data_IF_952502750562
#
_entry.id   IF_952502750562
#
_cell.length_a   1.000
_cell.length_b   1.000
_cell.length_c   1.000
_cell.angle_alpha   90.00
_cell.angle_beta   90.00
_cell.angle_gamma   90.00
#
_symmetry.space_group_name_H-M   'P 1'
#
loop_
_entity.id
_entity.type
_entity.pdbx_description
1 polymer ?
#
# COMPACT_ATOMS: atom_id res chain seq x y z
N UNK A 1 59.83 -8.31 41.78
CA UNK A 1 60.51 -8.59 40.92
C UNK A 1 60.45 -8.05 39.67
N UNK A 2 60.94 -6.69 39.27
CA UNK A 2 60.26 -5.80 38.31
C UNK A 2 61.58 -5.97 37.04
N UNK A 3 61.16 -6.16 35.63
CA UNK A 3 61.80 -6.00 35.02
C UNK A 3 60.97 -5.33 33.69
N UNK A 4 62.29 -4.10 33.40
CA UNK A 4 61.78 -3.01 32.36
C UNK A 4 62.66 -3.58 31.16
N UNK A 5 62.56 -3.28 30.00
CA UNK A 5 63.08 -3.17 29.03
C UNK A 5 62.39 -2.05 28.13
N UNK A 6 63.52 -1.88 27.33
CA UNK A 6 63.08 -0.14 26.48
C UNK A 6 63.66 -0.88 25.03
N UNK A 7 63.02 -0.26 24.21
CA UNK A 7 63.73 0.26 22.47
C UNK A 7 63.45 -0.51 22.00
N UNK A 8 62.52 -0.55 20.66
CA UNK A 8 63.53 -0.02 19.13
C UNK A 8 62.29 0.50 18.59
N UNK A 9 62.52 1.69 17.60
CA UNK A 9 61.37 2.35 16.67
C UNK A 9 61.85 1.99 15.51
N UNK A 10 61.51 1.13 14.40
CA UNK A 10 62.12 0.89 12.82
C UNK A 10 60.93 1.48 12.03
N UNK A 11 61.50 2.86 10.99
CA UNK A 11 60.53 3.48 10.38
C UNK A 11 61.02 3.01 9.25
N UNK A 12 59.59 2.46 8.06
CA UNK A 12 60.24 2.04 6.97
C UNK A 12 59.17 3.14 5.76
N UNK A 13 60.09 3.57 5.31
CA UNK A 13 59.65 4.33 4.02
C UNK A 13 58.87 3.50 3.04
N UNK A 14 57.96 3.82 2.48
CA UNK A 14 57.53 2.99 1.21
C UNK A 14 57.36 3.44 0.02
N UNK A 15 58.17 3.31 -1.43
CA UNK A 15 58.16 3.56 -2.32
C UNK A 15 56.80 3.98 -3.16
N UNK A 16 56.00 4.69 -3.88
CA UNK A 16 54.48 4.75 -4.25
C UNK A 16 55.71 4.56 -5.76
N UNK A 17 55.18 3.12 -6.02
CA UNK A 17 55.08 2.85 -8.02
C UNK A 17 53.68 3.66 -7.73
N UNK A 18 53.82 4.47 -8.90
CA UNK A 18 52.96 5.35 -9.96
C UNK A 18 52.56 4.07 -11.71
N UNK A 19 51.69 3.08 -11.49
CA UNK A 19 51.80 2.78 -12.66
C UNK A 19 50.75 3.37 -13.61
N UNK A 20 51.03 3.93 -15.17
CA UNK A 20 50.66 4.58 -15.73
C UNK A 20 49.57 3.32 -16.63
N UNK A 21 48.16 3.06 -16.37
CA UNK A 21 47.92 2.51 -17.14
C UNK A 21 47.30 2.94 -18.93
N UNK A 22 47.24 2.24 -19.50
CA UNK A 22 46.79 2.53 -21.17
C UNK A 22 45.65 3.21 -21.19
N UNK A 23 45.63 4.70 -21.49
CA UNK A 23 44.55 5.43 -22.17
C UNK A 23 43.57 5.03 -23.33
N UNK A 24 42.92 3.95 -22.95
CA UNK A 24 41.95 3.31 -24.03
C UNK A 24 41.09 4.66 -24.75
N UNK A 25 40.81 5.36 -25.53
CA UNK A 25 39.95 5.93 -26.14
C UNK A 25 39.20 5.37 -26.47
N UNK A 26 38.06 4.96 -25.41
CA UNK A 26 36.60 4.05 -25.77
C UNK A 26 35.82 5.38 -26.01
N UNK A 27 35.36 5.54 -27.25
CA UNK A 27 34.14 6.60 -27.54
C UNK A 27 33.26 5.95 -26.66
N UNK A 28 32.83 6.62 -26.22
CA UNK A 28 31.69 6.71 -25.34
C UNK A 28 30.35 6.72 -25.93
N UNK A 29 29.12 6.10 -25.87
CA UNK A 29 28.27 6.03 -26.87
C UNK A 29 27.67 6.82 -26.23
N UNK A 30 26.93 8.59 -26.24
CA UNK A 30 26.50 9.63 -25.42
C UNK A 30 24.86 9.17 -25.81
N UNK A 31 24.80 7.54 -25.25
CA UNK A 31 23.05 7.21 -25.33
C UNK A 31 23.18 6.49 -23.95
N UNK A 32 23.33 6.19 -22.52
CA UNK A 32 23.07 6.23 -21.74
C UNK A 32 23.24 7.29 -20.45
N UNK A 33 21.63 7.73 -20.94
CA UNK A 33 20.83 8.72 -20.24
C UNK A 33 20.84 8.59 -18.88
N UNK A 34 21.20 9.68 -17.65
CA UNK A 34 20.29 10.12 -16.65
C UNK A 34 18.90 9.58 -16.81
N UNK A 35 18.03 8.26 -15.93
CA UNK A 35 17.01 8.67 -15.30
C UNK A 35 16.53 7.48 -14.97
N UNK A 36 17.53 6.63 -14.05
CA UNK A 36 16.31 5.86 -13.20
C UNK A 36 16.84 6.44 -11.99
N UNK A 37 15.20 6.43 -11.64
CA UNK A 37 15.08 7.25 -10.19
C UNK A 37 15.41 6.45 -9.02
N UNK A 38 16.29 6.75 -8.11
CA UNK A 38 16.58 6.04 -6.84
C UNK A 38 15.77 5.02 -6.15
N UNK A 39 16.07 3.72 -6.48
CA UNK A 39 15.31 2.44 -6.42
C UNK A 39 14.28 2.95 -5.64
N UNK A 40 13.37 2.62 -5.65
CA UNK A 40 11.68 3.31 -5.54
C UNK A 40 11.97 1.89 -3.91
N UNK A 41 11.46 2.79 -2.92
CA UNK A 41 11.58 1.97 -1.62
C UNK A 41 10.35 0.42 -1.83
N UNK A 42 11.19 -0.47 -1.89
CA UNK A 42 10.14 -1.40 -2.65
C UNK A 42 9.39 -2.04 -1.21
N UNK A 43 8.42 -1.83 -1.19
CA UNK A 43 7.03 -2.21 -0.62
C UNK A 43 6.69 -4.26 -0.36
N UNK A 44 7.65 -4.76 0.53
CA UNK A 44 7.60 -6.19 0.64
C UNK A 44 6.10 -6.46 1.56
N UNK A 45 5.28 -7.41 1.51
CA UNK A 45 4.33 -7.71 2.01
C UNK A 45 4.33 -9.45 2.08
N UNK A 46 3.76 -9.49 3.05
CA UNK A 46 3.86 -10.90 4.28
C UNK A 46 2.72 -11.71 3.05
N UNK A 47 2.80 -13.10 2.37
CA UNK A 47 1.52 -13.87 1.89
C UNK A 47 2.16 -15.23 2.21
N UNK A 48 0.53 -15.78 2.65
CA UNK A 48 1.06 -17.19 2.52
C UNK A 48 2.00 -17.66 3.47
N UNK A 49 3.21 -16.89 4.61
CA UNK A 49 3.54 -16.56 5.20
C UNK A 49 5.23 -16.81 4.01
N UNK A 50 5.31 -16.05 3.01
CA UNK A 50 6.45 -16.02 2.13
C UNK A 50 6.28 -14.17 2.20
N UNK A 51 7.63 -13.77 2.19
CA UNK A 51 7.58 -12.28 1.70
C UNK A 51 7.67 -12.24 0.08
N UNK A 52 7.48 -11.53 -0.31
CA UNK A 52 6.85 -11.13 -1.67
C UNK A 52 6.95 -9.43 -2.20
N UNK A 53 7.64 -8.96 -2.55
CA UNK A 53 7.34 -7.49 -3.67
C UNK A 53 6.31 -7.49 -4.22
N UNK A 54 5.91 -6.23 -3.95
CA UNK A 54 4.12 -5.70 -4.58
C UNK A 54 4.63 -5.42 -5.63
N UNK A 55 5.88 -4.58 -5.77
CA UNK A 55 5.73 -4.35 -7.42
C UNK A 55 6.39 -5.34 -8.46
N UNK A 56 6.60 -6.19 -7.89
CA UNK A 56 6.55 -7.66 -9.07
C UNK A 56 5.46 -8.25 -9.39
N UNK A 57 4.37 -7.43 -8.58
CA UNK A 57 2.69 -8.26 -8.42
C UNK A 57 2.56 -9.06 -7.10
N UNK A 58 1.18 -9.32 -7.20
CA UNK A 58 0.91 -9.60 -5.99
C UNK A 58 0.56 -11.26 -5.62
N UNK A 59 1.09 -12.29 -6.58
CA UNK A 59 1.27 -13.62 -6.62
C UNK A 59 -0.18 -14.35 -6.16
N UNK A 60 -1.18 -14.03 -6.40
CA UNK A 60 -2.95 -14.55 -6.34
C UNK A 60 -3.46 -13.41 -5.23
N UNK A 61 -2.72 -12.93 -4.67
CA UNK A 61 -3.31 -11.94 -3.69
C UNK A 61 -4.60 -11.39 -4.16
N UNK A 62 -5.61 -11.23 -3.48
CA UNK A 62 -7.09 -9.96 -3.73
C UNK A 62 -7.13 -8.78 -2.97
N UNK A 63 -6.67 -9.20 -2.04
CA UNK A 63 -6.30 -7.72 -0.86
C UNK A 63 -5.05 -7.67 0.00
N UNK A 64 -4.41 -6.86 0.08
CA UNK A 64 -3.31 -6.18 0.81
C UNK A 64 -3.41 -5.09 1.50
N UNK A 65 -3.13 -5.06 3.15
CA UNK A 65 -3.44 -4.22 3.89
C UNK A 65 -2.20 -3.96 4.79
N UNK A 66 -1.75 -2.34 4.59
CA UNK A 66 -0.84 -2.32 6.19
C UNK A 66 -1.09 -1.96 7.15
N UNK A 67 -1.20 -3.26 7.97
CA UNK A 67 -1.18 -3.00 9.50
C UNK A 67 -0.77 -2.06 10.64
N UNK A 68 0.47 -1.88 9.93
CA UNK A 68 1.01 -1.01 10.76
C UNK A 68 2.04 -0.30 9.43
N UNK A 69 3.31 0.71 10.18
CA UNK A 69 3.75 1.46 9.04
C UNK A 69 4.90 0.76 8.39
N UNK A 70 5.10 -0.09 7.36
CA UNK A 70 6.30 -0.59 6.92
C UNK A 70 5.16 -2.28 6.85
N UNK A 71 4.61 -2.50 7.96
CA UNK A 71 4.07 -3.68 7.51
C UNK A 71 2.79 -4.07 6.85
N UNK A 72 3.25 -4.76 5.88
CA UNK A 72 1.79 -5.22 4.91
C UNK A 72 1.86 -6.56 4.50
N UNK A 73 0.39 -7.01 4.64
CA UNK A 73 0.09 -8.16 4.70
C UNK A 73 -0.88 -8.38 2.99
N UNK A 74 -0.91 -9.20 2.53
CA UNK A 74 -1.94 -9.82 1.51
C UNK A 74 -2.35 -11.08 1.21
N UNK A 75 -3.64 -11.80 0.79
CA UNK A 75 -4.23 -12.46 1.52
C UNK A 75 -5.46 -12.75 0.14
N UNK A 76 -5.71 -14.34 -0.17
CA UNK A 76 -5.95 -14.61 -0.95
C UNK A 76 -7.92 -14.19 -0.88
N UNK A 77 -8.16 -13.85 0.30
CA UNK A 77 -9.56 -13.40 0.68
C UNK A 77 -9.75 -12.35 1.93
N UNK A 78 -10.48 -11.74 1.76
CA UNK A 78 -11.02 -10.77 2.58
C UNK A 78 -11.40 -11.44 4.04
N UNK A 79 -12.15 -12.81 4.11
CA UNK A 79 -12.23 -13.40 5.14
C UNK A 79 -10.98 -14.36 5.97
N UNK A 80 -9.85 -14.38 5.04
CA UNK A 80 -8.59 -15.01 5.33
C UNK A 80 -7.92 -13.66 6.29
N UNK A 81 -8.17 -12.53 5.40
CA UNK A 81 -7.51 -11.23 5.96
C UNK A 81 -8.08 -11.03 7.47
N UNK A 82 -9.47 -10.78 7.92
CA UNK A 82 -10.07 -10.70 8.92
C UNK A 82 -10.02 -11.91 10.30
N UNK A 83 -9.82 -13.17 9.71
CA UNK A 83 -9.17 -14.03 10.66
C UNK A 83 -7.53 -13.49 10.88
N UNK A 84 -6.53 -13.19 9.90
CA UNK A 84 -5.50 -12.78 10.23
C UNK A 84 -5.32 -11.87 11.41
N UNK A 85 -6.17 -10.36 11.09
CA UNK A 85 -6.12 -9.46 11.78
C UNK A 85 -6.97 -9.12 13.32
N UNK A 86 -7.92 -10.27 13.30
CA UNK A 86 -8.59 -10.11 14.54
C UNK A 86 -8.21 -10.58 16.21
N UNK A 87 -6.77 -11.01 15.67
CA UNK A 87 -6.11 -11.05 16.98
C UNK A 87 -5.11 -9.79 16.95
N UNK A 88 -4.99 -9.19 16.44
CA UNK A 88 -3.93 -7.75 15.83
C UNK A 88 -4.73 -7.15 16.74
N UNK A 89 -6.40 -6.21 16.49
CA UNK A 89 -6.85 -5.14 16.59
C UNK A 89 -8.17 -5.23 17.42
N UNK A 90 -8.47 -4.75 18.01
CA UNK A 90 -10.06 -4.46 18.29
C UNK A 90 -11.26 -4.51 16.75
N UNK A 91 -10.39 -3.47 16.38
CA UNK A 91 -11.61 -3.33 14.62
C UNK A 91 -11.50 -4.29 14.19
N UNK A 92 -10.93 -5.29 13.88
CA UNK A 92 -11.11 -6.27 13.13
C UNK A 92 -11.21 -7.12 13.90
N UNK A 93 -11.32 -7.63 15.06
CA UNK A 93 -12.00 -8.81 15.72
C UNK A 93 -13.53 -8.31 15.85
N UNK A 94 -13.89 -6.83 15.68
CA UNK A 94 -15.46 -6.51 15.72
C UNK A 94 -16.00 -6.59 14.09
N UNK A 95 -15.23 -6.25 12.93
CA UNK A 95 -15.40 -6.57 11.59
C UNK A 95 -15.69 -8.42 11.17
N UNK A 96 -14.53 -8.72 11.92
CA UNK A 96 -14.76 -10.43 11.98
C UNK A 96 -16.18 -10.86 12.41
N UNK A 97 -16.16 -10.36 13.69
CA UNK A 97 -17.37 -11.14 14.50
C UNK A 97 -19.21 -10.41 13.52
N UNK A 98 -19.13 -9.22 12.76
CA UNK A 98 -19.88 -9.05 12.07
C UNK A 98 -19.92 -9.67 10.84
N UNK A 99 -19.19 -10.65 10.14
CA UNK A 99 -18.99 -11.49 9.51
C UNK A 99 -19.25 -12.75 9.86
N UNK A 100 -19.82 -12.92 11.29
CA UNK A 100 -20.02 -14.36 11.93
C UNK A 100 -18.70 -15.45 11.95
N UNK A 101 -17.53 -14.55 12.23
CA UNK A 101 -16.27 -15.24 11.98
C UNK A 101 -15.87 -15.46 13.69
N UNK A 102 -16.29 -16.53 14.14
CA UNK A 102 -15.75 -16.53 15.78
C UNK A 102 -13.75 -16.63 15.73
N UNK A 103 -13.43 -15.60 16.61
CA UNK A 103 -12.26 -15.88 16.37
C UNK A 103 -11.46 -16.31 17.95
N UNK A 104 -10.72 -17.07 17.83
CA UNK A 104 -10.44 -17.82 19.62
C UNK A 104 -9.26 -16.93 20.14
N UNK A 105 -9.63 -16.12 21.79
CA UNK A 105 -8.99 -15.24 22.39
C UNK A 105 -8.74 -14.28 21.73
N UNK A 106 -9.50 -13.26 20.79
CA UNK A 106 -9.72 -12.00 20.50
C UNK A 106 -10.30 -11.44 21.70
N UNK A 107 -9.91 -9.72 21.95
CA UNK A 107 -10.83 -9.76 23.13
C UNK A 107 -11.93 -9.30 22.76
N UNK A 108 -12.75 -9.38 24.20
CA UNK A 108 -14.24 -9.45 23.95
C UNK A 108 -14.60 -8.03 23.75
N UNK A 109 -14.84 -7.99 22.57
CA UNK A 109 -15.99 -6.80 22.19
C UNK A 109 -16.94 -7.05 22.44
N UNK A 110 -17.55 -7.82 22.90
CA UNK A 110 -19.10 -7.43 24.33
C UNK A 110 -19.00 -5.78 24.71
N UNK A 111 -19.67 -5.45 23.36
CA UNK A 111 -20.59 -3.82 23.74
C UNK A 111 -19.70 -2.89 22.28
N UNK A 112 -18.60 -3.19 21.47
CA UNK A 112 -18.39 -2.55 20.35
C UNK A 112 -18.83 -3.09 19.08
N UNK A 113 -20.50 -2.73 18.58
CA UNK A 113 -20.81 -3.12 17.66
C UNK A 113 -19.87 -1.88 16.25
N UNK A 114 -19.36 -2.68 15.79
CA UNK A 114 -18.48 -2.38 14.20
C UNK A 114 -19.68 -1.59 13.31
N UNK A 115 -19.67 -0.54 13.83
CA UNK A 115 -21.01 -0.24 12.84
C UNK A 115 -20.81 0.22 11.14
N UNK A 116 -21.34 -0.77 10.89
CA UNK A 116 -21.13 -0.83 9.57
C UNK A 116 -21.21 0.39 8.98
N UNK A 117 -20.28 0.82 7.55
CA UNK A 117 -20.24 2.18 6.69
C UNK A 117 -21.85 2.57 6.57
N UNK A 118 -22.03 3.56 6.90
CA UNK A 118 -23.19 4.23 7.40
C UNK A 118 -24.08 4.00 5.34
N UNK A 119 -24.96 3.07 5.30
CA UNK A 119 -24.91 2.56 4.08
C UNK A 119 -24.97 3.80 2.81
N UNK A 120 -24.55 4.26 2.15
CA UNK A 120 -24.79 5.35 1.22
C UNK A 120 -26.47 5.74 1.18
N UNK A 121 -27.05 6.71 0.99
CA UNK A 121 -28.22 7.07 1.03
C UNK A 121 -28.69 6.42 -0.29
N UNK A 122 -29.64 5.46 0.22
CA UNK A 122 -30.62 4.39 -1.09
C UNK A 122 -30.53 5.14 -2.82
N UNK A 123 -30.24 6.05 -2.89
CA UNK A 123 -29.71 6.55 -3.98
C UNK A 123 -28.43 6.12 -4.58
N UNK A 124 -27.63 5.23 -4.18
CA UNK A 124 -26.33 4.57 -4.36
C UNK A 124 -26.38 3.23 -4.54
N UNK A 125 -27.08 2.30 -4.21
CA UNK A 125 -27.26 0.69 -4.44
C UNK A 125 -28.29 0.30 -4.56
N UNK A 126 -28.34 -0.44 -5.85
CA UNK A 126 -29.37 -1.12 -6.44
C UNK A 126 -28.23 -2.91 -6.08
N UNK A 127 -28.73 -3.70 -5.58
CA UNK A 127 -28.72 -5.55 -5.63
C UNK A 127 -27.75 -5.98 -4.76
N UNK A 128 -29.03 -6.44 -3.47
CA UNK A 128 -28.65 -7.43 -2.40
C UNK A 128 -29.06 -8.79 -2.83
N UNK A 129 -27.53 -9.13 -3.28
CA UNK A 129 -27.28 -10.36 -2.99
C UNK A 129 -26.10 -11.09 -2.42
N UNK A 130 -25.92 -11.86 -0.91
CA UNK A 130 -24.53 -12.18 -0.20
C UNK A 130 -24.43 -13.69 -0.53
N UNK A 131 -23.33 -14.20 -0.85
CA UNK A 131 -22.84 -15.24 -1.15
C UNK A 131 -21.08 -15.65 -1.54
N UNK A 132 -20.71 -15.67 -0.35
CA UNK A 132 -18.83 -15.27 -0.28
C UNK A 132 -18.51 -16.14 -1.42
N UNK A 133 -17.01 -15.50 -1.52
CA UNK A 133 -15.88 -16.14 -2.68
C UNK A 133 -15.41 -15.03 -3.32
N UNK A 134 -13.83 -14.77 -3.33
CA UNK A 134 -13.77 -13.32 -3.40
C UNK A 134 -14.18 -12.00 -3.13
N UNK A 135 -13.24 -10.88 -3.64
CA UNK A 135 -13.86 -9.85 -3.18
C UNK A 135 -14.69 -9.61 -4.41
N UNK A 136 -16.46 -9.46 -3.12
CA UNK A 136 -17.25 -9.83 -4.29
C UNK A 136 -17.84 -8.38 -5.00
N UNK A 137 -18.69 -8.78 -5.59
CA UNK A 137 -19.61 -7.64 -6.50
C UNK A 137 -19.88 -6.64 -5.97
N UNK A 138 -20.17 -6.51 -4.47
CA UNK A 138 -20.08 -5.33 -3.76
C UNK A 138 -18.99 -5.35 -2.49
N UNK A 139 -18.02 -5.19 -2.50
CA UNK A 139 -17.00 -4.94 -1.43
C UNK A 139 -16.59 -3.92 -0.94
N UNK A 140 -17.64 -3.05 -0.89
CA UNK A 140 -17.97 -1.87 -0.19
C UNK A 140 -17.40 -1.88 1.33
N UNK A 141 -18.11 -3.43 1.65
CA UNK A 141 -18.55 -3.58 3.29
C UNK A 141 -17.50 -4.49 3.47
N UNK A 142 -15.81 -4.32 2.52
CA UNK A 142 -15.18 -4.98 3.28
C UNK A 142 -13.83 -4.05 3.31
N UNK A 143 -14.13 -2.50 3.27
CA UNK A 143 -13.80 -1.81 3.33
C UNK A 143 -13.93 -1.52 5.19
N UNK A 144 -13.50 -2.38 5.86
CA UNK A 144 -13.61 -1.94 7.31
C UNK A 144 -13.11 -0.58 8.47
N UNK A 145 -13.51 -0.47 9.33
CA UNK A 145 -13.47 1.21 10.01
C UNK A 145 -11.83 0.73 10.15
N UNK A 146 -11.43 2.15 10.13
CA UNK A 146 -10.30 2.47 10.84
C UNK A 146 -9.11 2.66 9.31
N UNK A 147 -9.69 2.01 7.84
CA UNK A 147 -9.19 2.09 6.79
C UNK A 147 -9.27 2.66 5.89
N UNK A 148 -8.98 3.35 5.04
CA UNK A 148 -8.43 4.05 3.77
C UNK A 148 -8.47 2.70 2.77
N UNK A 149 -9.45 1.90 1.69
CA UNK A 149 -9.53 1.25 1.07
C UNK A 149 -9.25 1.46 -0.41
N UNK A 150 -8.84 1.15 -1.42
CA UNK A 150 -8.95 1.62 -2.94
C UNK A 150 -8.82 0.77 -3.78
N UNK A 151 -9.85 0.08 -4.41
CA UNK A 151 -10.39 -0.65 -5.69
C UNK A 151 -9.75 -0.81 -7.31
N UNK A 152 -9.32 -1.83 -7.68
CA UNK A 152 -9.04 -1.70 -9.21
C UNK A 152 -10.19 -1.83 -10.11
N UNK A 153 -11.34 -2.16 -9.92
CA UNK A 153 -12.27 -1.99 -10.01
C UNK A 153 -13.80 -0.44 -10.09
N UNK A 154 -14.40 -0.13 -11.11
CA UNK A 154 -15.10 1.23 -10.57
C UNK A 154 -16.57 0.55 -9.55
N UNK A 155 -16.13 -0.88 -9.32
CA UNK A 155 -17.79 -1.09 -8.24
C UNK A 155 -17.33 -2.08 -7.26
N UNK A 156 -16.35 -1.10 -6.80
CA UNK A 156 -15.87 -1.64 -4.98
C UNK A 156 -15.70 -2.85 -5.02
N UNK A 157 -15.29 -3.57 -6.13
CA UNK A 157 -14.77 -5.00 -5.95
C UNK A 157 -13.24 -5.17 -6.60
N UNK A 158 -12.84 -6.54 -6.98
CA UNK A 158 -11.39 -6.70 -7.60
C UNK A 158 -10.57 -6.40 -6.41
N UNK A 159 -9.01 -6.26 -7.03
CA UNK A 159 -8.04 -5.86 -6.09
C UNK A 159 -7.94 -4.54 -5.39
N UNK A 160 -7.93 -5.07 -3.58
CA UNK A 160 -8.00 -4.01 -3.14
C UNK A 160 -7.37 -3.99 -1.99
N UNK A 161 -6.44 -2.21 -1.53
CA UNK A 161 -5.58 -1.99 -0.89
C UNK A 161 -6.43 -1.41 0.16
N UNK A 162 -5.78 -1.55 1.55
CA UNK A 162 -5.74 -0.95 2.40
C UNK A 162 -5.22 -0.46 3.45
N UNK A 163 -4.96 0.82 3.95
CA UNK A 163 -3.80 1.98 4.51
C UNK A 163 -4.38 2.07 6.13
N UNK A 164 -4.13 2.03 7.15
CA UNK A 164 -4.40 2.80 8.39
C UNK A 164 -4.12 3.92 8.52
N UNK A 165 -2.25 3.52 8.32
CA UNK A 165 -1.55 4.98 8.77
C UNK A 165 -1.41 5.81 8.26
N UNK A 166 -0.73 6.70 8.52
CA UNK A 166 -0.39 8.28 7.52
C UNK A 166 0.60 8.26 6.54
N UNK A 167 0.63 9.05 5.81
CA UNK A 167 1.96 9.08 4.89
C UNK A 167 1.20 8.98 3.71
N UNK A 168 1.59 9.15 2.11
CA UNK A 168 2.09 9.19 1.08
C UNK A 168 2.14 7.99 0.65
N UNK A 169 1.59 6.89 -0.24
CA UNK A 169 1.74 5.76 -0.54
C UNK A 169 1.88 6.08 -1.70
N UNK A 170 3.41 5.18 -2.78
CA UNK A 170 3.41 5.36 -3.97
C UNK A 170 2.94 4.40 -4.86
N UNK A 171 1.59 4.23 -5.40
CA UNK A 171 0.81 3.23 -6.33
C UNK A 171 1.45 2.29 -6.79
N UNK A 172 2.61 2.83 -7.74
CA UNK A 172 3.51 2.09 -8.65
C UNK A 172 4.50 1.09 -7.61
N UNK A 173 5.12 1.13 -6.53
CA UNK A 173 5.66 0.22 -5.85
C UNK A 173 4.68 -1.02 -5.37
N UNK A 174 3.00 -0.92 -5.50
CA UNK A 174 2.43 -1.88 -5.05
C UNK A 174 1.68 -2.39 -6.24
N UNK A 175 1.80 -2.00 -7.68
CA UNK A 175 1.65 -2.65 -8.98
C UNK A 175 -0.30 -2.06 -8.90
N UNK A 176 0.09 -0.67 -8.45
CA UNK A 176 -1.55 -0.25 -8.60
C UNK A 176 -1.67 1.21 -8.81
N UNK A 177 -0.74 1.71 -9.48
CA UNK A 177 -0.38 2.87 -10.83
C UNK A 177 -1.30 2.48 -11.56
N UNK A 178 -2.26 3.61 -11.89
CA UNK A 178 -2.99 3.76 -13.16
C UNK A 178 -3.99 2.09 -12.89
N UNK A 179 -4.37 1.79 -11.86
CA UNK A 179 -5.68 0.61 -11.56
C UNK A 179 -6.68 1.13 -11.15
N UNK A 180 -6.25 2.25 -10.33
CA UNK A 180 -7.80 2.22 -9.19
C UNK A 180 -8.91 2.60 -9.47
N UNK A 181 -9.80 2.21 -9.51
CA UNK A 181 -11.16 2.33 -10.23
C UNK A 181 -12.51 3.30 -9.04
N UNK A 182 -12.07 2.58 -7.89
CA UNK A 182 -12.62 3.44 -7.01
C UNK A 182 -12.19 3.12 -5.37
N UNK A 183 -12.85 3.97 -4.27
CA UNK A 183 -12.38 3.83 -3.50
C UNK A 183 -13.26 4.13 -2.11
N UNK A 184 -12.75 4.00 -1.23
CA UNK A 184 -14.12 4.19 0.43
C UNK A 184 -13.01 4.68 1.21
N UNK A 185 -13.56 5.80 2.31
CA UNK A 185 -12.71 5.84 3.27
C UNK A 185 -13.78 5.39 4.70
N UNK A 186 -13.37 4.68 5.38
CA UNK A 186 -14.32 4.03 6.42
C UNK A 186 -12.73 4.38 7.66
N UNK A 187 -12.05 5.22 7.81
CA UNK A 187 -11.05 5.66 9.11
C UNK A 187 -12.02 6.37 9.94
N UNK A 188 -11.27 6.62 10.73
CA UNK A 188 -12.40 7.62 12.18
C UNK A 188 -12.02 8.97 12.07
N UNK A 189 -11.22 9.68 11.59
CA UNK A 189 -10.85 10.64 11.06
C UNK A 189 -9.86 10.89 9.97
N UNK A 190 -10.21 12.24 9.21
CA UNK A 190 -9.69 12.57 7.72
C UNK A 190 -10.48 11.76 6.59
N UNK A 191 -9.50 12.46 5.58
CA UNK A 191 -9.45 11.92 4.14
C UNK A 191 -8.25 11.22 3.98
N UNK A 192 -8.57 10.47 2.57
CA UNK A 192 -7.66 10.48 1.72
C UNK A 192 -7.01 11.21 1.12
N UNK A 193 -6.36 11.42 0.16
CA UNK A 193 -6.29 12.21 -1.19
C UNK A 193 -5.78 11.39 -2.12
N UNK A 194 -6.03 11.25 -3.52
CA UNK A 194 -5.34 10.52 -4.87
C UNK A 194 -4.72 11.24 -5.38
N UNK A 195 -3.56 11.63 -5.84
CA UNK A 195 -2.90 12.31 -6.63
C UNK A 195 -2.51 11.49 -7.92
N UNK A 196 -2.69 12.31 -9.13
CA UNK A 196 -1.91 11.72 -10.47
C UNK A 196 -0.44 13.21 -10.62
N UNK A 197 0.61 12.37 -10.85
CA UNK A 197 1.93 12.59 -10.72
C UNK A 197 2.54 12.80 -12.38
N UNK A 198 2.12 14.54 -12.64
CA UNK A 198 2.67 14.57 -14.41
C UNK A 198 4.10 15.91 -14.13
N UNK A 199 4.53 15.33 -15.27
CA UNK A 199 6.02 16.07 -15.19
C UNK A 199 5.41 17.28 -15.99
N UNK A 200 5.81 18.26 -15.92
CA UNK A 200 5.50 20.14 -16.18
C UNK A 200 3.89 20.45 -16.15
N UNK A 201 3.76 19.73 -15.27
CA UNK A 201 2.05 20.10 -15.16
C UNK A 201 1.76 20.77 -13.62
N UNK A 202 0.68 21.05 -12.95
CA UNK A 202 -0.05 20.53 -11.57
C UNK A 202 -0.46 19.33 -11.73
N UNK A 203 0.00 18.75 -10.90
CA UNK A 203 -0.96 17.54 -10.08
C UNK A 203 -2.16 17.48 -9.84
N UNK A 204 -3.08 17.03 -10.09
CA UNK A 204 -4.60 16.30 -9.97
C UNK A 204 -4.64 16.39 -9.13
N UNK A 205 -5.56 16.51 -8.01
CA UNK A 205 -5.48 15.38 -6.54
C UNK A 205 -7.20 15.38 -6.67
N UNK A 206 -7.77 14.40 -5.73
CA UNK A 206 -9.01 13.85 -5.41
C UNK A 206 -9.03 13.60 -4.21
N UNK A 207 -10.28 14.71 -3.57
CA UNK A 207 -10.07 14.10 -1.99
C UNK A 207 -11.04 13.13 -1.74
N UNK A 208 -11.42 11.88 -0.90
CA UNK A 208 -12.35 10.80 -0.42
C UNK A 208 -12.12 11.38 0.95
N UNK A 209 -13.43 12.15 1.32
CA UNK A 209 -14.02 12.60 3.23
C UNK A 209 -14.55 11.56 3.86
N UNK A 210 -14.37 11.31 4.91
CA UNK A 210 -14.84 10.67 5.90
C UNK A 210 -16.08 10.01 5.46
N UNK A 211 -16.05 8.30 5.70
CA UNK A 211 -17.33 7.86 5.52
C UNK A 211 -18.32 7.88 4.07
N UNK A 212 -17.02 8.36 3.13
CA UNK A 212 -17.38 8.11 1.49
C UNK A 212 -16.70 6.86 0.91
N UNK A 213 -17.73 6.40 -0.12
CA UNK A 213 -16.99 5.86 -0.98
C UNK A 213 -17.52 6.78 -2.45
N UNK A 214 -16.24 6.40 -3.61
CA UNK A 214 -16.34 6.94 -4.48
C UNK A 214 -16.12 6.05 -5.81
N UNK A 215 -16.78 5.92 -6.88
CA UNK A 215 -17.01 5.62 -7.91
C UNK A 215 -16.07 6.51 -9.13
N UNK A 216 -14.80 6.48 -9.52
CA UNK A 216 -13.73 7.44 -9.58
C UNK A 216 -14.23 7.54 -11.67
N UNK A 217 -14.77 6.67 -11.91
CA UNK A 217 -15.76 7.17 -13.62
C UNK A 217 -16.74 7.99 -13.01
N UNK A 218 -17.02 8.55 -12.29
CA UNK A 218 -18.08 9.34 -12.02
C UNK A 218 -17.73 10.95 -11.90
N UNK A 219 -16.34 10.79 -11.21
CA UNK A 219 -15.70 12.09 -11.07
C UNK A 219 -14.92 12.75 -12.02
N UNK A 220 -15.12 13.63 -12.63
CA UNK A 220 -14.92 14.62 -13.59
C UNK A 220 -13.40 14.53 -13.25
N UNK A 221 -12.65 14.91 -14.47
CA UNK A 221 -11.02 14.90 -14.05
C UNK A 221 -10.81 16.28 -14.99
N UNK A 222 -9.53 16.87 -14.46
CA UNK A 222 -8.97 18.60 -14.14
C UNK A 222 -8.85 18.33 -16.13
N UNK A 223 -8.34 17.51 -16.30
CA UNK A 223 -7.95 17.61 -18.04
C UNK A 223 -8.68 16.67 -19.05
N UNK A 224 -9.58 16.64 -18.69
CA UNK A 224 -10.88 15.70 -19.57
C UNK A 224 -11.04 14.47 -18.85
N UNK A 225 -12.54 14.07 -19.33
CA UNK A 225 -12.78 12.40 -18.76
C UNK A 225 -12.85 12.33 -17.31
N UNK A 226 -12.29 11.45 -16.52
CA UNK A 226 -12.83 11.16 -15.76
C UNK A 226 -11.40 10.24 -14.81
N UNK A 227 -11.52 10.65 -13.38
CA UNK A 227 -10.46 9.57 -12.62
C UNK A 227 -10.24 8.22 -12.19
N UNK A 228 -10.68 7.78 -13.10
CA UNK A 228 -10.63 6.16 -13.02
C UNK A 228 -9.38 5.75 -14.09
N UNK A 229 -8.54 4.97 -13.31
CA UNK A 229 -7.32 4.50 -13.68
C UNK A 229 -6.07 5.59 -13.93
N UNK A 230 -6.15 7.07 -13.10
CA UNK A 230 -5.30 8.03 -12.94
C UNK A 230 -4.54 8.25 -11.67
N UNK A 231 -4.73 8.01 -10.79
CA UNK A 231 -4.54 7.51 -9.22
C UNK A 231 -2.87 6.81 -9.61
N UNK A 232 -1.82 7.86 -9.03
CA UNK A 232 -0.33 7.08 -8.84
C UNK A 232 0.03 7.11 -7.43
N UNK A 233 -0.52 8.25 -6.35
CA UNK A 233 -0.32 8.22 -5.07
C UNK A 233 -1.50 8.31 -4.20
N UNK A 234 -1.43 7.81 -2.99
CA UNK A 234 -2.68 8.17 -2.17
C UNK A 234 -1.99 8.29 -0.62
N UNK A 235 -2.63 9.40 -0.05
CA UNK A 235 -2.07 10.27 0.59
C UNK A 235 -3.19 10.34 1.81
N UNK A 236 -2.78 9.61 3.13
CA UNK A 236 -3.42 10.08 4.58
C UNK A 236 -3.49 11.01 5.47
#
# INVERSE_FOLDING_TARGET
>A
MSIRRTFAAVSLAATMLVAAAPTSSAVEDPATGADQPPAAERILATYNGSTIDLADGWQGATTCTEVAVGDVRCYDSVEAELKDLADESLGHAAAAKGQGIEVPDAIDTRGFEAEPLRVPSADSIVGTERLGSSVGTQAINDCIFGYACVYDTTTWGGRMLKWSASGTKNLSTWDFRDKAGSGCNNRQLGGFRLDDWRTGLPDPSLYVGLDRCVNFAKVSYTYGGNWNNKADAVTL
#
